data_IF_451811910410
#
_entry.id   IF_451811910410
#
_cell.length_a   1.000
_cell.length_b   1.000
_cell.length_c   1.000
_cell.angle_alpha   90.00
_cell.angle_beta   90.00
_cell.angle_gamma   90.00
#
_symmetry.space_group_name_H-M   'P 1'
#
loop_
_entity.id
_entity.type
_entity.pdbx_description
1 polymer ?
#
# COMPACT_ATOMS: atom_id res chain seq x y z
N UNK A 1 -9.53 -24.74 9.15
CA UNK A 1 -8.34 -23.61 10.06
C UNK A 1 -7.97 -22.59 9.36
N UNK A 2 -8.15 -21.90 11.34
CA UNK A 2 -7.93 -20.48 10.55
C UNK A 2 -6.62 -19.91 10.19
N UNK A 3 -6.46 -19.06 9.06
CA UNK A 3 -5.84 -18.11 8.82
C UNK A 3 -4.97 -17.22 9.43
N UNK A 4 -3.78 -17.52 10.44
CA UNK A 4 -3.39 -16.51 11.45
C UNK A 4 -2.29 -15.14 10.77
N UNK A 5 -2.61 -15.31 9.28
CA UNK A 5 -1.73 -14.62 8.80
C UNK A 5 -2.82 -13.90 8.50
N UNK A 6 -3.74 -13.99 8.09
CA UNK A 6 -5.34 -13.06 7.90
C UNK A 6 -5.04 -11.89 9.02
N UNK A 7 -4.70 -10.77 8.04
CA UNK A 7 -4.97 -9.57 8.81
C UNK A 7 -6.81 -8.87 9.29
N UNK A 8 -7.62 -8.62 10.46
CA UNK A 8 -8.99 -8.89 10.55
C UNK A 8 -9.11 -7.33 11.05
N UNK A 9 -7.83 -6.78 11.38
CA UNK A 9 -7.51 -5.47 11.39
C UNK A 9 -6.21 -4.57 11.40
N UNK A 10 -6.80 -3.15 10.77
CA UNK A 10 -5.79 -2.61 10.02
C UNK A 10 -5.43 -1.52 11.62
N UNK A 11 -4.01 -1.84 11.91
CA UNK A 11 -3.47 -0.73 13.18
C UNK A 11 -2.49 -0.39 12.31
N UNK A 12 -3.05 1.02 12.32
CA UNK A 12 -1.85 1.83 12.13
C UNK A 12 -0.27 1.62 12.69
N UNK A 13 0.74 1.07 12.15
CA UNK A 13 2.09 1.42 13.36
C UNK A 13 2.75 2.99 12.70
N UNK A 14 2.50 3.64 13.76
CA UNK A 14 3.32 5.04 13.82
C UNK A 14 4.61 4.85 13.83
N UNK A 15 5.27 3.83 14.19
CA UNK A 15 6.91 3.41 14.17
C UNK A 15 7.30 2.57 13.51
N UNK A 16 6.25 1.87 11.87
CA UNK A 16 6.59 1.50 11.15
C UNK A 16 7.15 3.00 10.11
N UNK A 17 9.18 2.60 9.71
CA UNK A 17 9.04 3.79 8.57
C UNK A 17 9.74 3.30 7.52
N UNK A 18 8.55 2.43 7.24
CA UNK A 18 8.67 1.63 5.87
C UNK A 18 7.13 2.70 5.09
N UNK A 19 7.66 3.08 3.81
CA UNK A 19 6.49 3.62 2.81
C UNK A 19 5.94 2.13 2.33
N UNK A 20 5.61 1.29 2.42
CA UNK A 20 5.42 -0.03 2.07
C UNK A 20 5.17 -1.18 2.49
N UNK A 21 3.69 -1.97 2.69
CA UNK A 21 3.67 -2.96 3.20
C UNK A 21 2.83 -4.00 2.60
N UNK A 22 2.19 -4.82 3.34
CA UNK A 22 1.13 -6.15 2.57
C UNK A 22 0.25 -6.62 3.94
N UNK A 23 -0.62 -7.23 3.55
CA UNK A 23 -1.02 -8.04 4.47
C UNK A 23 -2.09 -9.35 3.58
N UNK A 24 -2.14 -10.29 4.42
CA UNK A 24 -2.89 -11.32 3.91
C UNK A 24 -4.59 -11.00 3.63
N UNK A 25 -5.12 -11.27 3.34
CA UNK A 25 -7.00 -11.28 3.49
C UNK A 25 -7.11 -13.08 3.57
N UNK A 26 -8.60 -13.22 3.57
CA UNK A 26 -9.20 -14.35 3.98
C UNK A 26 -9.34 -15.29 3.14
N UNK A 27 -9.22 -15.19 1.93
CA UNK A 27 -8.47 -15.46 0.67
C UNK A 27 -6.70 -16.22 0.19
N UNK A 28 -6.02 -15.86 1.02
CA UNK A 28 -4.74 -16.35 0.98
C UNK A 28 -4.13 -14.85 0.34
N UNK A 29 -4.38 -14.07 0.00
CA UNK A 29 -3.91 -12.97 -1.07
C UNK A 29 -3.19 -11.92 -0.05
N UNK A 30 -2.40 -11.95 -0.92
CA UNK A 30 -0.93 -11.01 -0.35
C UNK A 30 -1.23 -9.65 -1.06
N UNK A 31 -2.10 -8.47 -0.42
CA UNK A 31 -2.42 -7.25 -0.73
C UNK A 31 -1.40 -6.36 -0.43
N UNK A 32 -0.95 -5.71 -1.57
CA UNK A 32 0.49 -4.25 -1.33
C UNK A 32 -0.43 -3.34 -0.42
N UNK A 33 0.48 -2.73 0.32
CA UNK A 33 0.11 -1.31 0.90
C UNK A 33 0.83 -0.17 0.44
N UNK A 34 0.40 1.16 0.69
CA UNK A 34 1.81 1.87 0.53
C UNK A 34 1.33 2.95 1.27
N UNK A 35 1.91 3.64 2.15
CA UNK A 35 2.17 4.37 3.29
C UNK A 35 3.22 5.64 2.70
N UNK A 36 2.70 6.79 3.24
CA UNK A 36 3.13 8.23 2.28
C UNK A 36 3.33 9.13 3.72
N UNK A 37 2.96 8.53 4.41
CA UNK A 37 3.70 9.56 5.97
C UNK A 37 3.96 8.75 7.12
N UNK A 38 5.35 8.41 7.49
CA UNK A 38 5.21 7.34 8.40
C UNK A 38 5.80 8.00 9.71
N UNK A 39 6.17 9.61 9.82
CA UNK A 39 7.23 10.39 10.75
C UNK A 39 6.37 11.36 11.05
N UNK A 40 4.82 11.48 10.94
CA UNK A 40 4.04 12.27 11.38
C UNK A 40 3.41 11.85 13.69
N UNK A 41 3.82 12.87 14.31
CA UNK A 41 3.73 12.91 15.48
C UNK A 41 2.37 12.87 16.02
N UNK A 42 1.13 13.72 15.43
CA UNK A 42 -0.20 13.92 15.41
C UNK A 42 -1.21 14.16 14.20
N UNK A 43 -0.96 12.99 13.43
CA UNK A 43 -1.84 13.47 12.30
C UNK A 43 -3.37 13.44 12.28
N UNK A 44 -3.40 14.81 11.66
CA UNK A 44 -5.36 15.51 11.78
C UNK A 44 -6.31 14.63 11.64
N UNK A 45 -6.03 13.98 10.48
CA UNK A 45 -7.19 12.45 10.00
C UNK A 45 -6.26 11.51 9.62
N UNK A 46 -7.32 10.64 9.39
CA UNK A 46 -6.91 9.34 8.02
C UNK A 46 -7.25 9.51 6.45
N UNK A 47 -6.24 9.50 5.55
CA UNK A 47 -6.87 9.48 4.56
C UNK A 47 -6.22 8.42 3.50
N UNK A 48 -7.36 7.49 3.12
CA UNK A 48 -7.52 6.41 2.14
C UNK A 48 -7.54 6.32 1.03
N UNK A 49 -6.53 5.92 0.24
CA UNK A 49 -6.70 6.44 -1.42
C UNK A 49 -6.69 5.14 -1.44
N UNK A 50 -8.01 5.18 -2.95
CA UNK A 50 -8.48 4.10 -2.96
C UNK A 50 -8.49 4.16 -4.56
N UNK A 51 -7.69 3.23 -5.20
CA UNK A 51 -7.37 3.64 -6.54
C UNK A 51 -8.50 3.20 -7.80
N UNK A 52 -9.07 3.34 -8.82
CA UNK A 52 -9.80 2.89 -10.27
C UNK A 52 -9.82 1.42 -10.37
N UNK A 53 -10.43 0.97 -11.22
CA UNK A 53 -10.66 -0.21 -11.97
C UNK A 53 -9.66 -0.72 -12.61
N UNK A 54 -8.59 -1.70 -12.65
CA UNK A 54 -7.57 -1.49 -13.19
C UNK A 54 -6.16 -0.78 -13.29
N UNK A 55 -6.44 0.03 -12.18
CA UNK A 55 -5.42 0.83 -11.66
C UNK A 55 -4.79 0.43 -10.68
N UNK A 56 -3.50 1.02 -9.96
CA UNK A 56 -2.66 0.23 -8.92
C UNK A 56 -2.45 1.59 -7.75
N UNK A 57 -2.41 1.73 -6.84
CA UNK A 57 -1.98 2.51 -5.05
C UNK A 57 -1.08 3.52 -5.70
N UNK A 58 -0.19 2.99 -6.69
CA UNK A 58 1.30 4.00 -6.53
C UNK A 58 1.12 5.50 -7.39
N UNK A 59 0.13 5.63 -8.86
CA UNK A 59 0.39 6.90 -10.01
C UNK A 59 -0.37 7.90 -8.76
N UNK A 60 -0.50 7.82 -7.00
CA UNK A 60 -1.47 8.69 -6.10
C UNK A 60 -0.78 9.74 -5.81
N UNK A 61 0.67 9.22 -5.69
CA UNK A 61 1.71 9.62 -4.86
C UNK A 61 2.10 11.04 -4.54
N UNK A 62 1.82 11.97 -5.74
CA UNK A 62 1.65 12.94 -5.81
C UNK A 62 0.65 14.08 -5.10
N UNK A 63 -0.53 13.26 -4.97
CA UNK A 63 -1.89 13.69 -4.59
C UNK A 63 -2.42 13.37 -3.04
N UNK A 64 -1.27 12.38 -2.55
CA UNK A 64 -1.10 11.52 -1.27
C UNK A 64 0.23 12.50 -0.37
N UNK A 65 1.06 13.17 -0.98
CA UNK A 65 2.24 14.23 -0.39
C UNK A 65 1.69 15.59 -0.29
N UNK A 66 0.28 15.78 -1.37
CA UNK A 66 -0.30 17.02 -0.99
C UNK A 66 -1.17 17.09 0.52
N UNK A 67 -1.15 15.91 0.92
CA UNK A 67 -2.38 15.64 2.13
C UNK A 67 -1.22 15.76 3.01
N UNK A 68 -0.09 14.94 3.00
CA UNK A 68 0.50 14.93 3.79
C UNK A 68 1.39 16.25 4.34
N UNK A 69 1.77 16.81 3.35
CA UNK A 69 1.99 18.27 3.53
C UNK A 69 0.88 19.83 5.09
N UNK A 70 -0.05 18.65 4.70
CA UNK A 70 -1.31 19.39 5.44
C UNK A 70 -1.80 18.46 7.07
N UNK A 71 -0.24 17.82 7.49
CA UNK A 71 -0.68 16.78 8.35
C UNK A 71 -1.62 15.70 8.28
N UNK A 72 -2.19 15.09 7.63
CA UNK A 72 -2.71 14.16 7.29
C UNK A 72 -1.90 12.53 6.75
N UNK A 73 -2.17 11.48 7.80
CA UNK A 73 -2.13 10.38 7.38
C UNK A 73 -2.52 9.53 6.30
N UNK A 74 -1.57 9.61 5.41
CA UNK A 74 -2.23 8.95 3.64
C UNK A 74 -1.99 7.79 3.48
N UNK A 75 -2.31 6.98 3.42
CA UNK A 75 -2.18 5.19 3.24
C UNK A 75 -3.48 4.80 2.05
N UNK A 76 -2.82 3.59 0.99
CA UNK A 76 -3.48 2.58 0.47
C UNK A 76 -3.40 1.83 0.01
N UNK A 77 -4.02 1.29 -0.58
CA UNK A 77 -3.53 -0.49 -1.28
C UNK A 77 -4.70 -1.08 -2.63
N UNK A 78 -3.81 -1.52 -2.89
CA UNK A 78 -4.12 -2.49 -4.33
C UNK A 78 -5.65 -3.61 -3.80
N UNK A 79 -6.48 -3.24 -4.73
CA UNK A 79 -7.61 -4.17 -4.81
C UNK A 79 -7.58 -5.97 -4.98
N UNK A 80 -6.70 -6.17 -5.39
CA UNK A 80 -6.50 -7.82 -6.02
C UNK A 80 -5.04 -7.67 -5.91
N UNK A 81 -4.31 -8.84 -5.71
CA UNK A 81 -2.64 -9.18 -6.08
C UNK A 81 -2.67 -10.29 -7.09
N UNK A 82 -1.58 -9.15 -7.78
CA UNK A 82 -0.67 -9.93 -8.75
C UNK A 82 -0.03 -11.48 -8.15
N UNK A 83 -0.74 -12.46 -8.94
CA UNK A 83 -0.30 -13.51 -8.74
C UNK A 83 1.45 -13.76 -8.29
N UNK A 84 0.84 -14.80 -6.78
CA UNK A 84 2.03 -15.23 -6.74
C UNK A 84 3.18 -15.58 -7.53
N UNK A 85 4.18 -14.78 -8.32
CA UNK A 85 5.44 -15.73 -8.67
C UNK A 85 6.15 -15.87 -7.48
N UNK A 86 6.92 -16.91 -7.55
CA UNK A 86 7.75 -17.36 -6.23
C UNK A 86 8.79 -16.68 -5.87
N UNK A 87 9.26 -16.43 -4.67
CA UNK A 87 10.23 -15.57 -4.11
C UNK A 87 11.43 -15.95 -4.57
N UNK A 88 11.35 -15.01 -5.76
CA UNK A 88 12.67 -13.80 -5.93
C UNK A 88 12.72 -12.68 -6.85
N UNK A 89 11.79 -11.21 -7.31
CA UNK A 89 11.90 -10.21 -7.59
C UNK A 89 10.85 -9.42 -6.60
N UNK A 90 11.49 -9.32 -5.40
CA UNK A 90 10.80 -8.27 -4.27
C UNK A 90 11.49 -6.48 -5.13
N UNK A 91 11.76 -6.33 -6.23
CA UNK A 91 12.74 -5.28 -6.49
C UNK A 91 12.73 -4.38 -7.66
N UNK A 92 11.94 -5.42 -8.76
CA UNK A 92 12.24 -5.02 -10.48
C UNK A 92 10.80 -4.83 -10.93
N UNK A 93 9.78 -5.56 -10.62
CA UNK A 93 8.90 -4.98 -11.04
C UNK A 93 7.88 -3.60 -10.69
N UNK A 94 8.20 -2.81 -10.04
CA UNK A 94 7.39 -1.59 -9.77
C UNK A 94 7.84 -0.63 -10.84
N UNK A 95 9.07 -0.88 -11.47
CA UNK A 95 9.12 0.10 -12.53
C UNK A 95 8.95 -0.16 -14.34
N UNK A 96 8.82 -1.74 -14.61
CA UNK A 96 8.97 -2.36 -15.52
C UNK A 96 7.97 -1.99 -16.59
N UNK A 97 6.38 -2.16 -15.98
CA UNK A 97 5.14 -2.07 -16.46
C UNK A 97 4.99 -0.44 -17.00
N UNK A 98 5.31 0.66 -16.31
CA UNK A 98 5.23 1.94 -17.58
C UNK A 98 5.82 1.75 -18.73
N UNK A 99 7.36 1.52 -18.82
CA UNK A 99 8.42 2.05 -19.67
C UNK A 99 7.58 0.87 -21.22
N UNK A 100 6.85 0.25 -20.93
CA UNK A 100 6.10 -0.81 -21.89
C UNK A 100 5.20 -0.37 -23.16
N UNK A 101 4.74 0.97 -23.15
CA UNK A 101 4.02 1.83 -23.79
C UNK A 101 3.97 3.21 -24.20
N UNK A 102 5.13 2.99 -24.08
CA UNK A 102 5.58 4.53 -25.08
C UNK A 102 6.75 4.10 -25.98
#
# INVERSE_FOLDING_TARGET
MENKDVVKTFTVDINNKDSEGSFVNENGLRIYCKYWSTELESPRALVFVCHGAGEHVGPYTQLAELFTTQNFYVFGHDHRVIKEFGEQESRDTLATRIRMAA
#
